data_IF_286411422355
#
_entry.id   IF_286411422355
#
_cell.length_a   1.000
_cell.length_b   1.000
_cell.length_c   1.000
_cell.angle_alpha   90.00
_cell.angle_beta   90.00
_cell.angle_gamma   90.00
#
_symmetry.space_group_name_H-M   'P 1'
#
loop_
_entity.id
_entity.type
_entity.pdbx_description
1 polymer ?
#
# COMPACT_ATOMS: atom_id res chain seq x y z
N UNK A 1 12.59 36.63 17.13
CA UNK A 1 13.21 35.29 18.15
C UNK A 1 12.42 33.98 18.27
N UNK A 2 11.12 34.02 17.94
CA UNK A 2 10.29 32.88 17.72
C UNK A 2 10.91 31.68 16.40
N UNK A 3 11.42 32.58 15.29
CA UNK A 3 11.82 31.54 14.10
C UNK A 3 12.97 30.85 14.28
N UNK A 4 14.42 31.13 15.24
CA UNK A 4 15.16 30.73 15.38
C UNK A 4 15.53 30.06 15.93
N UNK A 5 14.79 30.31 17.54
CA UNK A 5 14.73 29.10 18.24
C UNK A 5 14.27 27.95 17.95
N UNK A 6 12.67 28.03 17.08
CA UNK A 6 12.10 27.06 16.60
C UNK A 6 13.08 26.09 15.24
N UNK A 7 13.95 26.96 14.57
CA UNK A 7 14.71 26.38 13.78
C UNK A 7 15.68 25.58 14.64
N UNK A 8 16.49 26.15 15.80
CA UNK A 8 17.34 25.68 17.11
C UNK A 8 16.88 24.45 16.88
N UNK A 9 15.86 23.93 17.66
CA UNK A 9 14.67 22.91 17.80
C UNK A 9 14.49 22.06 17.34
N UNK A 10 14.15 22.10 15.94
CA UNK A 10 14.40 21.51 14.69
C UNK A 10 15.63 20.88 14.14
N UNK A 11 16.51 21.75 14.48
CA UNK A 11 18.07 20.92 13.89
C UNK A 11 18.85 19.64 15.05
N UNK A 12 18.05 20.22 16.51
CA UNK A 12 18.55 19.31 17.58
C UNK A 12 17.69 18.09 17.44
N UNK A 13 16.81 18.24 16.99
CA UNK A 13 15.59 16.88 17.04
C UNK A 13 15.80 15.78 15.73
N UNK A 14 16.13 17.17 14.74
CA UNK A 14 16.17 16.39 13.16
C UNK A 14 17.28 15.90 12.51
N UNK A 15 17.99 17.00 13.12
CA UNK A 15 20.26 16.90 12.58
C UNK A 15 20.51 15.43 12.02
N UNK A 16 21.05 14.78 13.42
CA UNK A 16 21.49 13.72 13.29
C UNK A 16 20.69 12.68 12.21
N UNK A 17 19.25 12.62 12.28
CA UNK A 17 18.35 11.22 11.36
C UNK A 17 18.46 12.15 9.93
N UNK A 18 18.01 13.45 9.71
CA UNK A 18 18.60 14.06 8.03
C UNK A 18 20.12 13.82 7.95
N UNK A 19 20.97 14.16 8.95
CA UNK A 19 22.39 13.93 8.17
C UNK A 19 22.64 12.25 7.71
N UNK A 20 22.11 11.25 8.22
CA UNK A 20 22.40 9.51 8.06
C UNK A 20 21.63 9.37 6.96
N UNK A 21 20.33 10.37 7.05
CA UNK A 21 19.62 9.94 5.66
C UNK A 21 20.03 10.63 4.32
N UNK A 22 20.84 11.70 4.69
CA UNK A 22 21.08 12.21 3.32
C UNK A 22 22.43 11.45 2.98
N UNK A 23 23.43 11.45 3.90
CA UNK A 23 24.59 10.73 3.73
C UNK A 23 24.32 9.30 3.24
N UNK A 24 23.67 8.36 3.75
CA UNK A 24 23.41 7.22 4.06
C UNK A 24 22.58 6.54 2.47
N UNK A 25 21.65 6.68 3.10
CA UNK A 25 19.82 6.42 3.37
C UNK A 25 19.62 6.79 1.62
N UNK A 26 19.56 8.02 1.58
CA UNK A 26 19.09 8.88 -0.08
C UNK A 26 20.14 8.31 -1.00
N UNK A 27 20.95 7.60 -1.48
CA UNK A 27 22.40 6.83 -2.45
C UNK A 27 21.72 5.91 -2.78
N UNK A 28 20.93 5.10 -1.98
CA UNK A 28 20.97 3.35 -2.09
C UNK A 28 18.89 3.43 -1.93
N UNK A 29 18.25 3.65 -2.80
CA UNK A 29 16.76 3.44 -3.33
C UNK A 29 16.34 2.07 -2.21
N UNK A 30 17.24 1.08 -2.51
CA UNK A 30 16.77 -0.11 -1.33
C UNK A 30 16.51 0.53 0.43
N UNK A 31 17.63 1.35 0.30
CA UNK A 31 17.31 1.79 1.63
C UNK A 31 16.15 2.44 2.17
N UNK A 32 16.33 3.39 1.30
CA UNK A 32 14.69 4.25 1.42
C UNK A 32 13.69 3.45 1.38
N UNK A 33 13.98 2.59 0.52
CA UNK A 33 12.23 1.76 0.55
C UNK A 33 12.47 0.85 1.90
N UNK A 34 12.99 -0.32 2.23
CA UNK A 34 13.60 -0.58 3.88
C UNK A 34 13.11 0.42 4.87
N UNK A 35 13.41 1.50 4.78
CA UNK A 35 13.37 2.38 5.83
C UNK A 35 11.72 3.63 5.78
N UNK A 36 11.19 2.91 4.65
CA UNK A 36 9.61 3.83 4.51
C UNK A 36 8.74 2.52 5.16
N UNK A 37 9.36 1.31 4.74
CA UNK A 37 8.23 -0.03 4.70
C UNK A 37 8.30 -0.40 6.27
N UNK A 38 9.34 0.12 6.71
CA UNK A 38 9.85 -0.61 8.68
C UNK A 38 9.17 0.94 9.18
N UNK A 39 9.02 1.92 8.76
CA UNK A 39 8.43 2.62 9.75
C UNK A 39 6.56 2.67 9.18
N UNK A 40 6.40 2.21 8.36
CA UNK A 40 5.18 1.83 8.35
C UNK A 40 4.36 0.70 9.26
N UNK A 41 5.18 -0.10 9.66
CA UNK A 41 5.20 -1.25 9.76
C UNK A 41 5.35 -0.84 11.39
N UNK A 42 5.67 -0.16 11.61
CA UNK A 42 5.77 1.11 13.25
C UNK A 42 4.56 1.70 13.37
N UNK A 43 4.41 2.27 12.39
CA UNK A 43 2.84 3.23 12.86
C UNK A 43 1.54 2.16 12.99
N UNK A 44 1.52 0.91 12.38
CA UNK A 44 0.26 0.03 12.05
C UNK A 44 0.48 -0.54 13.56
N UNK A 45 1.55 -0.89 13.83
CA UNK A 45 1.33 -1.65 15.32
C UNK A 45 0.74 -0.49 16.58
N UNK A 46 1.29 1.22 16.55
CA UNK A 46 0.87 1.71 17.17
C UNK A 46 -0.57 2.01 17.19
N UNK A 47 -0.95 1.77 15.90
CA UNK A 47 -2.72 1.94 15.74
C UNK A 47 -3.14 0.82 15.72
N UNK A 48 -3.06 0.24 15.80
CA UNK A 48 -3.33 -1.60 16.36
C UNK A 48 -3.73 -1.42 17.66
N UNK A 49 -2.32 -1.13 18.49
CA UNK A 49 -2.81 -1.08 19.67
C UNK A 49 -3.10 0.09 20.37
N UNK A 50 -3.35 1.21 19.88
CA UNK A 50 -4.14 1.99 20.03
C UNK A 50 -5.73 1.96 20.05
N UNK A 51 -5.72 1.20 18.79
CA UNK A 51 -7.06 0.52 18.66
C UNK A 51 -7.84 -0.50 20.19
N UNK A 52 -7.04 -1.94 20.16
CA UNK A 52 -7.30 -2.15 21.59
C UNK A 52 -7.62 -1.48 22.93
N UNK A 53 -6.43 -0.48 23.03
CA UNK A 53 -6.33 0.22 24.57
C UNK A 53 -7.83 1.04 24.40
N UNK A 54 -8.37 1.31 23.47
CA UNK A 54 -9.46 2.44 22.99
C UNK A 54 -11.08 1.97 23.86
N UNK A 55 -10.77 0.59 24.11
CA UNK A 55 -11.99 -0.35 24.69
C UNK A 55 -12.19 -0.36 26.46
N UNK A 56 -10.66 -0.15 26.56
CA UNK A 56 -10.31 -0.12 28.05
C UNK A 56 -10.38 1.41 28.62
N UNK A 57 -10.52 2.55 27.79
CA UNK A 57 -10.20 3.94 28.24
C UNK A 57 -11.53 4.37 28.25
N UNK A 58 -12.37 5.55 29.91
CA UNK A 58 -10.86 5.83 30.54
C UNK A 58 -10.51 5.13 31.53
N UNK A 59 -9.23 4.92 32.60
CA UNK A 59 -9.26 3.78 33.42
C UNK A 59 -9.01 5.16 34.38
N UNK A 60 -9.57 4.69 35.75
CA UNK A 60 -10.01 5.44 37.01
C UNK A 60 -8.12 5.86 37.35
N UNK A 61 -7.60 7.45 37.64
CA UNK A 61 -6.50 7.80 38.37
C UNK A 61 -5.65 6.76 39.54
N UNK A 62 -6.04 6.02 39.99
CA UNK A 62 -5.62 5.43 40.97
C UNK A 62 -5.24 3.95 40.74
N UNK A 63 -5.24 3.64 39.17
CA UNK A 63 -4.75 2.18 38.41
C UNK A 63 -3.17 2.48 37.81
N UNK A 64 -2.41 2.28 38.11
CA UNK A 64 -1.53 2.96 37.51
C UNK A 64 -1.03 1.83 36.86
N UNK A 65 -1.15 0.16 37.12
CA UNK A 65 -0.47 -0.68 36.81
C UNK A 65 -1.49 -0.79 35.81
N UNK A 66 -2.57 -0.69 35.01
CA UNK A 66 -3.21 -0.77 33.72
C UNK A 66 -2.41 0.25 32.81
N UNK A 67 -1.53 1.50 33.03
CA UNK A 67 -0.76 2.29 31.95
C UNK A 67 0.75 1.48 32.15
N UNK A 68 1.17 0.82 33.03
CA UNK A 68 2.59 -0.27 33.04
C UNK A 68 2.15 -1.22 32.26
N UNK A 69 1.09 -1.85 32.00
CA UNK A 69 0.51 -2.96 30.71
C UNK A 69 0.73 -2.06 29.83
N UNK A 70 0.01 -1.16 29.83
CA UNK A 70 -0.19 -0.72 28.50
C UNK A 70 1.45 -0.25 27.72
N UNK A 71 2.02 0.30 28.46
CA UNK A 71 3.63 0.60 28.22
C UNK A 71 4.12 -0.80 27.55
N UNK A 72 4.02 -1.65 28.59
CA UNK A 72 4.90 -2.78 28.12
C UNK A 72 4.13 -3.48 27.02
N UNK A 73 3.01 -3.61 26.95
CA UNK A 73 2.27 -4.10 25.70
C UNK A 73 2.77 -3.20 24.16
N UNK A 74 3.19 -2.25 24.57
CA UNK A 74 3.15 -1.08 23.44
C UNK A 74 4.78 -1.97 22.69
N UNK A 75 5.63 -1.92 23.69
CA UNK A 75 7.11 -2.36 23.89
C UNK A 75 7.24 -3.32 22.75
N UNK A 76 6.71 -4.26 23.81
CA UNK A 76 6.78 -6.24 23.17
C UNK A 76 6.24 -5.82 21.55
N UNK A 77 5.17 -5.54 21.68
CA UNK A 77 4.30 -5.20 20.27
C UNK A 77 5.39 -4.50 19.24
N UNK A 78 6.00 -3.22 19.47
CA UNK A 78 7.04 -3.26 19.03
C UNK A 78 8.21 -3.83 18.02
N UNK A 79 8.96 -4.59 19.34
CA UNK A 79 9.67 -5.53 19.14
C UNK A 79 9.26 -6.82 18.51
N UNK A 80 8.21 -7.32 18.65
CA UNK A 80 7.36 -8.23 17.82
C UNK A 80 7.28 -7.76 16.12
N UNK A 81 7.27 -7.13 15.73
CA UNK A 81 7.25 -6.26 14.86
C UNK A 81 8.31 -5.71 14.12
N UNK A 82 9.53 -5.83 14.90
CA UNK A 82 10.96 -5.55 14.43
C UNK A 82 11.29 -7.32 13.94
N UNK A 83 11.08 -8.11 14.80
CA UNK A 83 11.48 -9.59 14.73
C UNK A 83 10.47 -9.95 13.17
N UNK A 84 9.56 -9.43 12.85
CA UNK A 84 8.33 -9.80 12.11
C UNK A 84 9.16 -9.02 10.59
N UNK A 85 9.21 -8.05 10.50
CA UNK A 85 10.08 -7.16 10.02
C UNK A 85 11.58 -7.81 9.35
N UNK A 86 12.15 -8.15 10.27
CA UNK A 86 13.60 -9.05 10.02
C UNK A 86 13.24 -10.16 9.16
N UNK A 87 12.59 -11.23 9.92
CA UNK A 87 12.11 -12.25 9.14
C UNK A 87 11.46 -12.18 7.93
N UNK A 88 10.85 -11.00 7.42
CA UNK A 88 9.85 -10.95 6.01
C UNK A 88 11.54 -9.92 4.83
N UNK A 89 12.06 -8.91 5.58
CA UNK A 89 13.68 -9.16 4.99
C UNK A 89 14.36 -10.15 4.55
N UNK A 90 14.78 -11.08 5.64
CA UNK A 90 14.97 -12.49 4.83
C UNK A 90 14.76 -13.27 4.12
N UNK A 91 13.57 -13.22 3.84
CA UNK A 91 12.64 -14.24 3.47
C UNK A 91 13.00 -13.28 1.64
N UNK A 92 12.92 -11.76 1.63
CA UNK A 92 13.06 -11.41 0.41
C UNK A 92 14.72 -11.32 -0.03
N UNK A 93 15.77 -11.46 0.81
CA UNK A 93 16.77 -11.69 0.35
C UNK A 93 17.15 -12.26 -0.86
N UNK A 94 16.60 -13.94 -1.08
CA UNK A 94 16.58 -14.58 -2.11
C UNK A 94 16.76 -14.03 -3.49
N UNK A 95 15.43 -12.55 -3.43
CA UNK A 95 14.83 -12.12 -4.62
C UNK A 95 16.36 -11.10 -5.07
N UNK A 96 17.14 -11.08 -4.50
CA UNK A 96 18.37 -10.36 -4.75
C UNK A 96 19.28 -11.14 -5.60
N UNK A 97 19.31 -12.43 -5.79
CA UNK A 97 19.94 -13.42 -6.27
C UNK A 97 19.88 -13.38 -7.67
N UNK A 98 20.01 -14.85 -7.99
CA UNK A 98 19.49 -14.90 -9.44
C UNK A 98 17.93 -14.47 -9.42
N UNK A 99 17.64 -13.58 -10.42
CA UNK A 99 16.05 -13.13 -10.52
C UNK A 99 15.55 -14.60 -10.73
N UNK A 100 15.53 -15.82 -11.10
CA UNK A 100 14.88 -16.62 -11.43
C UNK A 100 14.59 -18.41 -10.52
N UNK A 101 13.34 -17.84 -9.65
CA UNK A 101 13.14 -18.78 -8.76
C UNK A 101 11.93 -19.60 -9.62
N UNK A 102 11.85 -20.93 -9.47
CA UNK A 102 10.62 -21.62 -10.02
C UNK A 102 9.79 -22.33 -9.32
N UNK A 103 8.28 -22.73 -8.96
CA UNK A 103 8.10 -23.40 -7.95
C UNK A 103 7.19 -24.49 -8.98
N UNK A 104 7.20 -25.78 -8.64
CA UNK A 104 6.29 -27.38 -9.31
C UNK A 104 5.19 -26.86 -9.44
N UNK A 105 4.44 -25.85 -8.88
CA UNK A 105 3.00 -25.47 -9.51
C UNK A 105 3.13 -24.86 -10.79
N UNK A 106 4.39 -24.12 -10.93
CA UNK A 106 4.61 -23.21 -12.11
C UNK A 106 5.80 -23.38 -12.67
N UNK A 107 6.20 -24.24 -13.38
CA UNK A 107 7.41 -24.43 -13.68
C UNK A 107 8.05 -23.75 -15.02
N UNK A 108 7.14 -23.43 -15.93
CA UNK A 108 7.53 -22.54 -17.07
C UNK A 108 7.13 -21.20 -16.84
N UNK A 109 7.18 -20.86 -15.94
CA UNK A 109 7.45 -19.05 -15.58
C UNK A 109 8.15 -18.64 -14.27
N UNK A 110 8.95 -18.18 -14.02
CA UNK A 110 9.31 -17.56 -12.57
C UNK A 110 8.63 -17.11 -11.96
N UNK A 111 8.77 -17.48 -10.87
CA UNK A 111 8.35 -16.81 -9.53
C UNK A 111 8.04 -15.39 -9.46
N UNK A 112 9.05 -14.59 -9.63
CA UNK A 112 9.27 -13.25 -9.72
C UNK A 112 8.28 -12.40 -11.17
N UNK A 113 8.80 -12.92 -11.93
CA UNK A 113 7.97 -12.66 -12.92
C UNK A 113 6.43 -12.87 -13.26
N UNK A 114 6.03 -13.78 -12.48
CA UNK A 114 4.67 -13.95 -12.03
C UNK A 114 3.98 -13.07 -11.18
N UNK A 115 5.24 -12.67 -10.09
CA UNK A 115 4.90 -11.74 -9.30
C UNK A 115 4.48 -10.10 -9.48
N UNK A 116 5.68 -10.05 -10.21
CA UNK A 116 5.59 -9.02 -11.16
C UNK A 116 4.59 -8.12 -12.21
N UNK A 117 4.16 -9.37 -12.89
CA UNK A 117 3.19 -8.93 -14.12
C UNK A 117 1.88 -9.02 -13.57
N UNK A 118 1.87 -9.81 -12.04
CA UNK A 118 0.30 -9.58 -11.00
C UNK A 118 0.43 -8.31 -10.65
N UNK A 119 1.65 -7.70 -9.68
CA UNK A 119 1.54 -6.68 -9.35
C UNK A 119 1.12 -5.41 -9.62
N UNK A 120 1.95 -5.43 -11.50
CA UNK A 120 1.58 -4.47 -12.60
C UNK A 120 0.13 -4.49 -12.26
N UNK A 121 -0.53 -5.78 -13.03
CA UNK A 121 -2.17 -5.76 -13.13
C UNK A 121 -2.63 -4.86 -11.64
N UNK A 122 -2.15 -5.44 -10.72
CA UNK A 122 -3.19 -4.88 -9.86
C UNK A 122 -3.05 -3.15 -9.69
N UNK A 123 -1.46 -2.90 -9.88
CA UNK A 123 -1.58 -1.40 -10.19
C UNK A 123 -2.06 -0.74 -11.29
N UNK A 124 -2.02 -1.06 -11.91
CA UNK A 124 -3.20 -0.57 -13.45
C UNK A 124 -4.38 -0.50 -12.77
N UNK A 125 -5.10 -1.72 -12.34
CA UNK A 125 -6.42 -1.54 -11.83
C UNK A 125 -6.88 -0.72 -10.47
N UNK A 126 -5.90 -0.89 -9.16
CA UNK A 126 -6.27 0.53 -8.74
C UNK A 126 -6.00 1.92 -9.10
N UNK A 127 -5.27 1.80 -9.64
CA UNK A 127 -4.88 3.41 -10.23
C UNK A 127 -6.16 3.74 -11.03
N UNK A 128 -6.90 3.08 -11.99
CA UNK A 128 -7.89 3.63 -12.74
C UNK A 128 -9.42 3.52 -12.27
N UNK A 129 -9.45 2.46 -10.98
CA UNK A 129 -10.63 2.07 -10.26
C UNK A 129 -10.63 4.03 -9.21
N UNK A 130 -9.15 3.81 -8.93
CA UNK A 130 -9.43 5.17 -7.57
C UNK A 130 -10.34 6.35 -8.53
N UNK A 131 -9.97 6.92 -9.56
CA UNK A 131 -9.92 7.32 -10.46
C UNK A 131 -11.21 7.25 -10.89
N UNK A 132 -12.26 6.23 -11.10
CA UNK A 132 -13.45 5.85 -11.58
C UNK A 132 -14.32 6.19 -10.32
N UNK A 133 -13.85 6.11 -9.44
CA UNK A 133 -14.58 5.72 -7.79
C UNK A 133 -14.66 7.03 -7.39
N UNK A 134 -13.47 7.97 -7.59
CA UNK A 134 -13.72 9.34 -7.39
C UNK A 134 -14.94 10.54 -7.86
N UNK A 135 -15.10 9.85 -9.54
CA UNK A 135 -15.48 10.53 -10.13
C UNK A 135 -17.12 10.04 -9.64
N UNK A 136 -17.25 8.93 -9.60
CA UNK A 136 -18.62 7.96 -9.41
C UNK A 136 -19.49 8.70 -7.92
N UNK A 137 -18.43 9.11 -7.17
CA UNK A 137 -18.86 9.57 -5.84
C UNK A 137 -19.48 10.71 -5.98
N UNK A 138 -18.92 11.77 -6.68
CA UNK A 138 -18.78 13.32 -7.39
C UNK A 138 -20.04 13.46 -7.77
N UNK A 139 -20.47 12.41 -8.47
CA UNK A 139 -21.38 12.47 -9.61
C UNK A 139 -22.59 11.42 -8.98
N UNK A 140 -22.97 10.88 -7.90
CA UNK A 140 -23.59 9.92 -7.36
C UNK A 140 -23.93 8.95 -8.51
N UNK A 141 -22.99 8.32 -9.90
CA UNK A 141 -23.23 7.52 -10.45
C UNK A 141 -23.21 5.92 -9.86
N UNK A 142 -24.01 5.52 -9.40
CA UNK A 142 -24.42 4.36 -8.94
C UNK A 142 -23.84 2.97 -9.81
N UNK A 143 -23.92 2.92 -10.86
CA UNK A 143 -23.19 1.97 -11.67
C UNK A 143 -21.67 2.04 -11.72
N UNK A 144 -21.42 3.06 -11.49
CA UNK A 144 -19.64 2.90 -11.44
C UNK A 144 -19.66 2.64 -9.76
N UNK A 145 -19.79 3.59 -9.08
CA UNK A 145 -19.49 2.54 -7.75
C UNK A 145 -19.37 1.51 -7.43
N UNK A 146 -20.73 0.72 -8.09
CA UNK A 146 -20.25 -0.68 -7.92
C UNK A 146 -19.96 -1.27 -8.68
N UNK A 147 -19.45 -0.73 -10.22
CA UNK A 147 -18.01 -1.30 -10.98
C UNK A 147 -17.00 -1.71 -10.59
N UNK A 148 -16.28 -0.29 -9.48
CA UNK A 148 -15.01 -0.60 -8.98
C UNK A 148 -15.02 -1.57 -7.53
N UNK A 149 -15.41 -2.08 -6.78
CA UNK A 149 -15.31 -2.80 -6.23
C UNK A 149 -15.70 -4.52 -6.61
N UNK A 150 -16.76 -4.82 -8.02
CA UNK A 150 -16.87 -5.76 -8.35
C UNK A 150 -15.01 -6.43 -9.31
N UNK A 151 -14.86 -5.01 -10.04
CA UNK A 151 -13.69 -5.93 -10.85
C UNK A 151 -12.39 -5.53 -9.69
N UNK A 152 -12.18 -5.28 -8.62
CA UNK A 152 -11.37 -5.93 -8.24
C UNK A 152 -11.19 -6.85 -7.35
N UNK A 153 -12.39 -7.16 -6.96
CA UNK A 153 -13.04 -8.69 -6.29
C UNK A 153 -12.61 -9.71 -7.70
N UNK A 154 -13.08 -9.37 -8.54
CA UNK A 154 -12.91 -10.49 -9.67
C UNK A 154 -11.44 -10.49 -10.29
N UNK A 155 -11.05 -9.03 -10.17
CA UNK A 155 -9.05 -9.84 -10.23
C UNK A 155 -8.24 -10.43 -9.49
N UNK A 156 -8.91 -9.84 -7.56
CA UNK A 156 -8.49 -10.84 -6.70
C UNK A 156 -8.62 -12.51 -7.05
N UNK A 157 -9.66 -12.65 -7.07
CA UNK A 157 -10.84 -14.04 -7.12
C UNK A 157 -9.83 -14.76 -8.24
N UNK A 158 -9.08 -14.35 -9.52
CA UNK A 158 -8.32 -14.84 -10.53
C UNK A 158 -7.25 -15.06 -10.10
N UNK A 159 -6.46 -14.54 -9.07
CA UNK A 159 -5.04 -14.62 -8.90
C UNK A 159 -5.28 -16.77 -8.03
N UNK A 160 -6.65 -16.58 -7.68
CA UNK A 160 -6.81 -17.73 -6.78
C UNK A 160 -6.42 -19.25 -7.88
N UNK A 161 -6.69 -18.84 -9.20
CA UNK A 161 -5.88 -19.86 -10.63
C UNK A 161 -4.43 -20.12 -10.47
N UNK A 162 -3.57 -19.36 -10.08
CA UNK A 162 -2.34 -19.37 -9.95
C UNK A 162 -2.15 -20.51 -8.44
N UNK A 163 -2.94 -20.97 -7.56
CA UNK A 163 -2.95 -22.12 -6.89
C UNK A 163 -2.55 -23.71 -7.62
N UNK A 164 -3.94 -23.74 -9.11
CA UNK A 164 -3.82 -24.91 -9.57
C UNK A 164 -2.58 -25.22 -10.39
N UNK A 165 -2.23 -26.38 -10.71
CA UNK A 165 -0.81 -26.69 -11.53
C UNK A 165 -0.90 -25.96 -12.91
N UNK A 166 0.50 -25.40 -13.29
CA UNK A 166 0.07 -24.77 -14.74
C UNK A 166 -1.09 -23.17 -14.49
N UNK A 167 -1.51 -23.30 -13.28
CA UNK A 167 -2.44 -22.15 -13.61
C UNK A 167 -1.93 -20.25 -13.60
N UNK A 168 -0.72 -20.32 -13.23
CA UNK A 168 -0.29 -19.24 -13.49
C UNK A 168 -0.46 -18.72 -15.30
N UNK A 169 0.26 -19.91 -16.10
CA UNK A 169 0.11 -19.50 -17.24
C UNK A 169 -1.33 -18.82 -18.09
N UNK A 170 -2.62 -19.43 -17.48
CA UNK A 170 -3.82 -18.90 -17.82
C UNK A 170 -4.07 -17.42 -16.48
N UNK A 171 -3.83 -17.49 -15.23
CA UNK A 171 -4.30 -16.74 -13.88
C UNK A 171 -3.58 -15.34 -14.51
N UNK A 172 -2.26 -15.36 -14.90
CA UNK A 172 -1.44 -14.23 -15.12
C UNK A 172 -2.14 -13.38 -16.25
N UNK A 173 -2.15 -13.55 -17.50
CA UNK A 173 -2.89 -13.27 -18.64
C UNK A 173 -3.96 -12.62 -18.12
N UNK A 174 -5.05 -13.39 -17.74
CA UNK A 174 -6.33 -12.53 -17.66
C UNK A 174 -6.40 -11.94 -16.46
N UNK A 175 -5.46 -11.98 -15.69
CA UNK A 175 -5.48 -10.30 -14.95
C UNK A 175 -4.36 -9.34 -15.68
N UNK A 176 -3.79 -9.77 -16.60
CA UNK A 176 -3.65 -8.24 -17.27
C UNK A 176 -4.83 -7.93 -18.37
N UNK A 177 -5.45 -8.91 -18.59
CA UNK A 177 -6.38 -8.56 -19.79
C UNK A 177 -7.78 -7.64 -18.92
N UNK A 178 -7.61 -8.20 -17.50
CA UNK A 178 -8.89 -7.82 -16.67
C UNK A 178 -8.55 -5.99 -16.33
N UNK A 179 -7.15 -5.41 -16.39
CA UNK A 179 -6.05 -4.64 -16.91
C UNK A 179 -6.34 -3.62 -17.25
N UNK A 180 -6.23 -3.86 -18.32
CA UNK A 180 -6.38 -3.53 -19.71
C UNK A 180 -7.54 -2.99 -20.02
N UNK A 181 -8.89 -3.84 -19.50
CA UNK A 181 -9.83 -3.29 -19.78
C UNK A 181 -10.42 -2.20 -18.98
N UNK A 182 -9.49 -2.27 -17.80
CA UNK A 182 -10.45 -0.96 -16.76
C UNK A 182 -9.45 0.55 -17.91
N UNK A 183 -8.52 0.57 -18.39
CA UNK A 183 -7.91 1.41 -18.71
C UNK A 183 -8.98 2.32 -20.05
N UNK A 184 -9.43 1.60 -20.83
CA UNK A 184 -10.71 2.00 -22.08
C UNK A 184 -11.93 2.70 -21.60
N UNK A 185 -12.42 1.83 -20.16
CA UNK A 185 -13.35 2.33 -19.12
C UNK A 185 -13.27 3.73 -18.49
N UNK A 186 -11.73 3.50 -17.85
CA UNK A 186 -11.45 5.01 -17.61
C UNK A 186 -11.63 5.90 -18.27
N UNK A 187 -11.05 6.00 -19.43
CA UNK A 187 -10.75 6.70 -20.82
C UNK A 187 -12.08 7.63 -21.59
N UNK A 188 -13.32 6.39 -21.59
CA UNK A 188 -14.41 6.91 -21.64
C UNK A 188 -14.74 7.47 -20.56
N UNK A 189 -15.12 7.12 -19.20
CA UNK A 189 -15.43 7.89 -17.73
C UNK A 189 -14.64 9.76 -18.01
N UNK A 190 -13.10 9.63 -18.35
CA UNK A 190 -13.03 10.97 -18.42
C UNK A 190 -13.20 11.73 -19.68
N UNK A 191 -13.45 10.76 -21.36
CA UNK A 191 -13.84 11.80 -22.07
C UNK A 191 -15.36 12.45 -21.98
N UNK A 192 -15.98 11.59 -21.18
CA UNK A 192 -17.78 11.53 -20.79
C UNK A 192 -17.45 12.99 -20.24
N UNK A 193 -16.54 13.41 -18.77
CA UNK A 193 -16.32 14.51 -17.81
C UNK A 193 -15.57 15.61 -18.66
N UNK A 194 -14.87 15.36 -19.30
CA UNK A 194 -14.21 16.66 -19.95
C UNK A 194 -15.54 17.53 -21.17
N UNK A 195 -16.46 16.32 -22.02
CA UNK A 195 -17.22 16.86 -22.81
C UNK A 195 -18.43 17.09 -21.63
N UNK A 196 -19.09 17.43 -21.28
CA UNK A 196 -19.88 17.35 -19.99
C UNK A 196 -19.36 19.04 -19.45
N UNK A 197 -18.30 18.80 -18.92
CA UNK A 197 -17.53 20.35 -18.30
C UNK A 197 -17.52 21.51 -19.74
N UNK A 198 -17.25 21.01 -21.12
CA UNK A 198 -16.90 22.07 -21.88
C UNK A 198 -18.22 22.59 -22.47
N UNK A 199 -19.59 21.57 -22.45
CA UNK A 199 -21.26 22.15 -22.86
C UNK A 199 -21.46 23.10 -21.65
N UNK A 200 -20.96 22.84 -20.82
CA UNK A 200 -21.28 24.23 -18.87
C UNK A 200 -20.83 24.95 -19.16
N UNK A 201 -19.97 24.93 -19.85
CA UNK A 201 -18.76 26.22 -20.46
C UNK A 201 -19.66 27.30 -21.17
N UNK A 202 -19.81 26.39 -22.21
CA UNK A 202 -20.17 27.03 -23.65
C UNK A 202 -21.73 27.49 -23.07
N UNK A 203 -22.53 26.80 -22.10
CA UNK A 203 -23.76 27.64 -22.14
C UNK A 203 -23.85 28.48 -20.71
N UNK A 204 -22.72 28.85 -20.51
CA UNK A 204 -22.85 30.12 -19.04
C UNK A 204 -21.89 31.08 -19.65
N UNK A 205 -21.57 31.53 -21.21
CA UNK A 205 -21.41 32.24 -21.54
C UNK A 205 -22.51 32.90 -22.44
#
# INVERSE_FOLDING_TARGET
>A
MTVAAGLGYALIALGPALSLFAGVVARKPFLVLTLLSSTLFWLISLIVLSGIWRGFLPIKSGTWWAYAILIISSVALQEGTRLVFWRLYNLLTPAFGQATFYVERCSKMPFFLASALIALGFLVIHTFSMIIAFNAYGERKKSDQIFVPVVHLTAAVMTLVNLAPGGCLIGTPLLLVTAALTLPYCWRVACRRLTEHQHRQLNNN
#
